data_IF_147349099769
#
_entry.id   IF_147349099769
#
_cell.length_a   1.000
_cell.length_b   1.000
_cell.length_c   1.000
_cell.angle_alpha   90.00
_cell.angle_beta   90.00
_cell.angle_gamma   90.00
#
_symmetry.space_group_name_H-M   'P 1'
#
loop_
_entity.id
_entity.type
_entity.pdbx_description
1 polymer ?
#
# COMPACT_ATOMS: atom_id res chain seq x y z
N UNK A 1 -13.06 5.72 14.26
CA UNK A 1 -11.82 5.77 13.85
C UNK A 1 -11.73 5.55 12.86
N UNK A 2 -10.46 6.13 12.50
CA UNK A 2 -10.34 5.99 10.87
C UNK A 2 -9.46 5.30 10.38
N UNK A 3 -9.12 4.18 9.25
CA UNK A 3 -8.92 3.45 9.17
C UNK A 3 -8.60 3.82 7.21
N UNK A 4 -7.18 3.65 7.15
CA UNK A 4 -7.05 4.21 5.00
C UNK A 4 -6.64 2.26 4.89
N UNK A 5 -7.50 2.57 3.93
CA UNK A 5 -7.11 1.06 2.39
C UNK A 5 -6.49 1.58 1.29
N UNK A 6 -5.85 0.82 0.95
CA UNK A 6 -5.72 0.91 0.33
C UNK A 6 -5.34 -0.58 -0.85
N UNK A 7 -6.16 -0.68 -1.47
CA UNK A 7 -6.68 -1.74 -2.41
C UNK A 7 -6.34 -1.66 -3.96
N UNK A 8 -5.62 -2.97 -4.49
CA UNK A 8 -5.35 -2.90 -5.85
C UNK A 8 -5.87 -3.77 -6.52
N UNK A 9 -6.61 -3.76 -7.94
CA UNK A 9 -7.50 -4.45 -8.45
C UNK A 9 -6.57 -4.83 -10.29
N UNK A 10 -6.28 -6.34 -10.36
CA UNK A 10 -5.84 -6.90 -11.61
C UNK A 10 -6.76 -6.85 -12.85
N UNK A 11 -6.52 -6.74 -13.91
CA UNK A 11 -6.97 -6.82 -15.06
C UNK A 11 -7.76 -7.96 -14.94
N UNK A 12 -7.45 -9.02 -14.70
CA UNK A 12 -7.79 -10.54 -14.65
C UNK A 12 -9.20 -10.44 -13.88
N UNK A 13 -9.37 -8.85 -13.15
CA UNK A 13 -10.69 -9.40 -11.91
C UNK A 13 -10.13 -9.58 -10.27
N UNK A 14 -8.66 -10.35 -10.16
CA UNK A 14 -7.85 -10.50 -8.96
C UNK A 14 -7.57 -9.36 -8.23
N UNK A 15 -7.67 -9.18 -7.08
CA UNK A 15 -7.15 -8.32 -6.13
C UNK A 15 -5.53 -8.51 -6.08
N UNK A 16 -5.00 -7.31 -5.61
CA UNK A 16 -3.83 -7.41 -5.12
C UNK A 16 -3.51 -7.31 -3.49
N UNK A 17 -3.38 -7.79 -2.41
CA UNK A 17 -3.45 -7.53 -1.13
C UNK A 17 -3.26 -6.39 -0.74
N UNK A 18 -4.19 -5.92 0.53
CA UNK A 18 -4.22 -4.56 1.10
C UNK A 18 -3.44 -4.38 1.62
N UNK A 19 -2.99 -2.79 1.81
CA UNK A 19 -2.00 -2.09 2.73
C UNK A 19 -3.30 -1.02 3.46
N UNK A 20 -2.94 -1.55 5.31
CA UNK A 20 -3.91 -1.07 5.79
C UNK A 20 -3.06 -0.03 6.74
N UNK A 21 -3.14 1.19 6.82
CA UNK A 21 -2.54 2.10 7.73
C UNK A 21 -3.33 2.59 8.71
N UNK A 22 -3.05 2.31 9.92
CA UNK A 22 -3.77 2.80 11.07
C UNK A 22 -3.34 4.37 11.56
N UNK A 23 -4.27 4.62 12.06
CA UNK A 23 -4.13 5.98 13.23
C UNK A 23 -3.55 5.17 14.60
N UNK A 24 -1.89 5.82 14.20
CA UNK A 24 -1.08 5.55 15.64
C UNK A 24 0.27 6.18 15.71
N UNK A 25 0.55 6.65 17.10
CA UNK A 25 1.62 6.83 17.11
C UNK A 25 3.65 5.38 16.88
N UNK A 26 2.80 5.08 17.53
CA UNK A 26 3.55 3.05 17.64
C UNK A 26 2.75 1.97 17.71
N UNK A 27 2.99 1.32 17.07
CA UNK A 27 2.09 -0.26 16.65
C UNK A 27 2.20 -0.84 18.29
N UNK A 28 1.55 -1.72 18.86
CA UNK A 28 1.04 -2.53 19.83
C UNK A 28 0.93 -4.25 19.06
N UNK A 29 2.25 -4.63 19.81
CA UNK A 29 2.28 -5.94 19.14
C UNK A 29 0.95 -7.04 19.40
N UNK A 30 0.11 -6.54 20.47
CA UNK A 30 -1.24 -7.58 20.97
C UNK A 30 -2.26 -6.78 19.65
N UNK A 31 -2.39 -5.84 19.07
CA UNK A 31 -3.33 -5.46 18.20
C UNK A 31 -3.01 -6.82 17.38
N UNK A 32 -2.24 -7.09 16.92
CA UNK A 32 -2.01 -7.97 15.57
C UNK A 32 -2.24 -9.54 16.56
N UNK A 33 -1.53 -9.90 17.35
CA UNK A 33 -2.25 -11.09 17.79
C UNK A 33 -3.63 -11.49 17.82
N UNK A 34 -4.74 -10.49 17.99
CA UNK A 34 -5.74 -10.19 18.01
C UNK A 34 -6.78 -10.49 17.02
N UNK A 35 -5.77 -9.97 15.80
CA UNK A 35 -6.71 -9.86 14.50
C UNK A 35 -6.67 -11.32 14.20
N UNK A 36 -7.89 -11.80 13.88
CA UNK A 36 -8.58 -13.10 13.32
C UNK A 36 -8.74 -12.36 11.28
N UNK A 37 -8.35 -13.97 10.30
CA UNK A 37 -8.80 -13.35 9.40
C UNK A 37 -8.12 -12.13 8.60
N UNK A 38 -7.46 -11.85 8.56
CA UNK A 38 -6.13 -11.05 8.09
C UNK A 38 -5.05 -11.88 7.25
N UNK A 39 -4.90 -11.59 6.44
CA UNK A 39 -3.74 -12.63 5.46
C UNK A 39 -2.54 -12.17 6.62
N UNK A 40 -1.45 -13.30 5.98
CA UNK A 40 -0.36 -12.79 6.90
C UNK A 40 0.40 -12.37 6.27
N UNK A 41 0.61 -12.21 4.92
CA UNK A 41 0.99 -11.16 3.86
C UNK A 41 0.56 -9.53 3.94
N UNK A 42 -0.24 -9.21 4.69
CA UNK A 42 -0.84 -7.75 4.65
C UNK A 42 -0.18 -7.07 5.25
N UNK A 43 0.49 -5.36 4.27
CA UNK A 43 1.07 -4.56 5.15
C UNK A 43 0.46 -3.78 6.07
N UNK A 44 1.30 -3.55 7.06
CA UNK A 44 0.71 -2.93 8.23
C UNK A 44 1.48 -1.50 8.02
N UNK A 45 0.69 -0.58 7.84
CA UNK A 45 1.24 1.21 8.12
C UNK A 45 1.34 2.33 9.13
N UNK A 46 1.20 3.16 9.77
CA UNK A 46 0.87 3.81 10.90
C UNK A 46 0.84 5.42 10.08
N UNK A 47 0.40 5.82 10.62
CA UNK A 47 0.32 7.46 10.68
C UNK A 47 -0.56 8.26 11.91
N UNK A 48 0.34 8.77 12.41
CA UNK A 48 0.17 10.02 13.43
C UNK A 48 -1.01 11.05 13.29
N UNK A 49 -1.51 11.49 11.77
CA UNK A 49 -1.83 12.55 11.13
C UNK A 49 -3.66 11.87 10.79
N UNK A 50 -3.56 10.68 10.39
CA UNK A 50 -4.38 10.15 9.64
C UNK A 50 -4.09 10.62 8.08
N UNK A 51 -2.99 10.90 7.70
CA UNK A 51 -2.87 11.70 6.51
C UNK A 51 -1.69 10.40 5.56
N UNK A 52 -1.88 10.21 4.35
CA UNK A 52 -0.27 9.75 3.93
C UNK A 52 0.54 10.78 3.37
N UNK A 53 1.39 10.37 3.44
CA UNK A 53 3.09 11.24 2.99
C UNK A 53 3.62 10.41 2.07
N UNK A 54 4.84 11.56 0.99
CA UNK A 54 5.75 10.63 0.24
C UNK A 54 6.05 10.13 0.98
N UNK A 55 6.84 9.68 1.97
CA UNK A 55 7.26 8.49 2.04
C UNK A 55 6.71 7.08 2.07
N UNK A 56 5.43 7.29 2.42
CA UNK A 56 4.18 6.00 2.74
C UNK A 56 3.82 5.66 1.05
N UNK A 57 3.62 6.57 0.28
CA UNK A 57 3.74 6.84 -1.01
C UNK A 57 4.68 5.99 -1.57
N UNK A 58 6.14 6.31 -1.52
CA UNK A 58 7.50 5.26 -2.16
C UNK A 58 7.25 4.42 -1.82
N UNK A 59 7.18 4.05 -0.54
CA UNK A 59 7.28 2.68 0.17
C UNK A 59 5.56 1.97 -0.66
N UNK A 60 4.75 2.75 -0.83
CA UNK A 60 3.69 1.88 -1.13
C UNK A 60 4.24 1.31 -3.17
N UNK A 61 4.64 2.19 -3.90
CA UNK A 61 5.55 1.88 -4.85
C UNK A 61 6.32 0.92 -5.39
N UNK A 62 7.49 0.99 -4.01
CA UNK A 62 8.28 0.06 -3.77
C UNK A 62 7.64 -1.48 -3.63
N UNK A 63 7.19 -1.74 -2.86
CA UNK A 63 6.27 -2.85 -2.32
C UNK A 63 5.73 -3.35 -3.30
N UNK A 64 5.02 -2.96 -4.01
CA UNK A 64 3.87 -3.26 -5.21
C UNK A 64 4.17 -3.67 -6.71
N UNK A 65 5.56 -2.93 -7.10
CA UNK A 65 5.92 -2.58 -8.27
C UNK A 65 7.00 -2.94 -8.50
N UNK A 66 7.55 -2.94 -7.86
CA UNK A 66 9.66 -3.94 -7.84
C UNK A 66 9.59 -5.44 -8.15
N UNK A 67 10.59 -5.66 -8.51
CA UNK A 67 10.84 -7.11 -9.83
C UNK A 67 10.17 -8.16 -7.82
N UNK A 68 9.65 -9.04 -8.08
CA UNK A 68 9.24 -10.38 -7.22
C UNK A 68 8.26 -9.51 -6.37
N UNK A 69 7.42 -8.50 -7.00
CA UNK A 69 6.57 -7.84 -5.97
C UNK A 69 5.02 -8.91 -6.20
N UNK A 70 3.89 -8.78 -5.74
CA UNK A 70 2.80 -9.41 -6.24
C UNK A 70 2.44 -9.03 -7.59
N UNK A 71 2.11 -7.49 -7.75
CA UNK A 71 1.94 -7.16 -9.23
C UNK A 71 2.82 -7.26 -10.17
N UNK A 72 3.97 -7.27 -9.83
CA UNK A 72 5.15 -8.10 -10.89
C UNK A 72 4.85 -9.57 -11.80
N UNK A 73 4.54 -10.68 -10.10
CA UNK A 73 4.06 -11.91 -10.77
C UNK A 73 2.72 -11.82 -11.31
N UNK A 74 1.85 -10.71 -11.14
CA UNK A 74 0.67 -10.79 -11.79
C UNK A 74 0.63 -10.54 -13.37
N UNK A 75 1.61 -9.55 -13.57
CA UNK A 75 1.49 -9.04 -14.99
C UNK A 75 2.62 -9.84 -15.72
N UNK A 76 2.99 -10.72 -15.19
CA UNK A 76 4.42 -11.39 -15.78
C UNK A 76 5.27 -10.23 -16.47
N UNK A 77 5.52 -9.33 -14.95
CA UNK A 77 6.93 -8.26 -15.34
C UNK A 77 6.63 -7.30 -17.02
N UNK A 78 5.46 -6.72 -16.92
CA UNK A 78 4.84 -6.51 -18.62
C UNK A 78 5.40 -4.80 -17.72
N UNK A 79 3.41 -4.93 -17.70
CA UNK A 79 3.17 -3.01 -17.80
C UNK A 79 1.93 -3.04 -16.18
N UNK A 80 2.06 -1.79 -16.08
CA UNK A 80 1.22 -1.66 -14.79
C UNK A 80 0.41 -0.07 -15.31
N UNK A 81 -0.93 -0.07 -14.87
CA UNK A 81 -1.61 1.25 -15.10
C UNK A 81 -1.68 1.23 -13.68
N UNK A 82 -1.08 2.79 -12.87
CA UNK A 82 -1.47 3.00 -12.01
C UNK A 82 -2.30 4.16 -11.99
N UNK A 83 -3.65 4.33 -11.63
CA UNK A 83 -4.43 5.76 -11.02
C UNK A 83 -4.65 6.18 -9.99
N UNK A 84 -4.11 7.70 -10.00
CA UNK A 84 -4.26 8.44 -8.51
C UNK A 84 -4.46 9.68 -8.71
N UNK A 85 -5.24 10.16 -7.73
CA UNK A 85 -5.46 11.61 -7.71
C UNK A 85 -4.63 12.48 -7.21
N UNK A 86 -5.07 13.93 -7.27
CA UNK A 86 -3.56 14.87 -7.12
C UNK A 86 -3.57 15.19 -6.16
N UNK A 87 -3.06 14.61 -5.01
CA UNK A 87 -2.75 14.31 -3.50
C UNK A 87 -1.29 14.79 -3.68
N UNK A 88 -0.65 15.61 -2.79
CA UNK A 88 0.94 16.03 -2.77
C UNK A 88 2.21 14.40 -2.43
N UNK A 89 1.22 13.85 -1.71
CA UNK A 89 2.20 12.43 -1.63
C UNK A 89 2.34 11.52 -2.76
N UNK A 90 1.50 11.97 -3.81
CA UNK A 90 1.83 11.07 -4.97
C UNK A 90 1.71 12.28 -6.32
N UNK A 91 2.12 13.50 -5.95
CA UNK A 91 2.05 14.01 -7.34
C UNK A 91 3.71 14.96 -6.79
N UNK A 92 4.50 14.16 -6.87
CA UNK A 92 6.46 15.20 -7.03
C UNK A 92 7.21 14.32 -7.51
N UNK A 93 8.09 14.94 -7.63
CA UNK A 93 8.81 14.09 -8.74
C UNK A 93 9.64 13.10 -8.33
N UNK A 94 9.83 12.45 -7.12
CA UNK A 94 10.51 11.38 -6.57
C UNK A 94 9.47 10.52 -6.75
N UNK A 95 7.51 10.39 -7.08
CA UNK A 95 6.98 9.48 -6.94
C UNK A 95 6.97 9.25 -8.55
N UNK A 96 6.56 10.48 -9.67
CA UNK A 96 6.42 10.77 -11.44
C UNK A 96 7.56 10.12 -11.98
N UNK A 97 9.09 10.01 -11.17
CA UNK A 97 10.17 9.23 -11.95
C UNK A 97 10.69 7.99 -11.26
N UNK A 98 9.30 7.35 -10.49
CA UNK A 98 9.80 5.97 -10.22
C UNK A 98 9.03 5.17 -11.72
#
# INVERSE_FOLDING_TARGET
EFVIIIEGMCRDGTALDPIIILKAEDFVIEWFRRVKGVPENILFGKSHNRWTDETMAMKYLKQNFEPISQSASKTNEKYYLLLFNRHSSHVNSQFLDY
#
